data_IF_203800965863
#
_entry.id   IF_203800965863
#
_cell.length_a   1.000
_cell.length_b   1.000
_cell.length_c   1.000
_cell.angle_alpha   90.00
_cell.angle_beta   90.00
_cell.angle_gamma   90.00
#
_symmetry.space_group_name_H-M   'P 1'
#
loop_
_entity.id
_entity.type
_entity.pdbx_description
1 polymer ?
#
# COMPACT_ATOMS: atom_id res chain seq x y z
N UNK A 1 -10.37 4.00 -11.17
CA UNK A 1 -8.94 2.98 -11.06
C UNK A 1 -8.39 2.25 -10.62
N UNK A 2 -7.79 1.05 -10.51
CA UNK A 2 -7.47 0.22 -10.50
C UNK A 2 -5.91 0.19 -9.95
N UNK A 3 -5.53 -0.20 -8.54
CA UNK A 3 -3.79 -0.90 -8.23
C UNK A 3 -3.71 -1.56 -8.07
N UNK A 4 -3.18 -2.25 -9.23
CA UNK A 4 -2.77 -3.91 -8.71
C UNK A 4 -1.23 -4.18 -8.65
N UNK A 5 -0.48 -5.28 -7.44
CA UNK A 5 0.56 -5.57 -8.38
C UNK A 5 0.93 -7.01 -7.88
N UNK A 6 2.08 -7.72 -8.14
CA UNK A 6 2.62 -9.01 -8.13
C UNK A 6 3.72 -9.65 -8.00
N UNK A 7 4.24 -10.40 -7.26
CA UNK A 7 5.14 -10.59 -6.63
C UNK A 7 5.25 -11.91 -6.78
N UNK A 8 6.58 -12.83 -7.82
CA UNK A 8 6.89 -14.09 -7.61
C UNK A 8 6.88 -14.86 -6.50
N UNK A 9 6.44 -15.79 -5.99
CA UNK A 9 6.45 -16.54 -4.73
C UNK A 9 8.01 -16.52 -4.43
N UNK A 10 9.07 -16.98 -4.83
CA UNK A 10 10.48 -16.72 -4.91
C UNK A 10 11.07 -15.37 -4.20
N UNK A 11 10.22 -13.81 -4.55
CA UNK A 11 10.34 -13.03 -4.33
C UNK A 11 9.84 -12.57 -3.00
N UNK A 12 8.52 -13.35 -2.42
CA UNK A 12 8.05 -13.05 -0.94
C UNK A 12 8.96 -13.10 -0.06
N UNK A 13 8.08 -12.30 1.05
CA UNK A 13 8.65 -12.21 2.56
C UNK A 13 10.38 -11.32 2.45
N UNK A 14 10.67 -11.19 1.58
CA UNK A 14 11.61 -10.42 1.50
C UNK A 14 11.37 -8.70 1.35
N UNK A 15 10.26 -8.12 2.29
CA UNK A 15 9.81 -6.78 2.12
C UNK A 15 9.55 -6.22 1.23
N UNK A 16 9.85 -6.72 -0.61
CA UNK A 16 9.61 -6.19 -1.52
C UNK A 16 7.80 -5.64 -2.06
N UNK A 17 6.83 -6.38 -1.13
CA UNK A 17 5.81 -6.26 -1.54
C UNK A 17 5.20 -4.67 -0.73
N UNK A 18 5.83 -4.43 0.46
CA UNK A 18 5.73 -2.94 0.80
C UNK A 18 6.24 -1.75 -0.19
N UNK A 19 7.53 -2.11 -0.93
CA UNK A 19 8.22 -0.96 -1.82
C UNK A 19 7.58 -1.13 -3.16
N UNK A 20 7.19 -2.17 -3.62
CA UNK A 20 5.91 -1.70 -5.19
C UNK A 20 4.71 -1.58 -4.39
N UNK A 21 3.97 -1.27 -3.70
CA UNK A 21 2.85 -0.76 -2.92
C UNK A 21 3.35 0.68 -3.11
N UNK A 22 4.42 0.88 -2.28
CA UNK A 22 4.97 2.52 -2.12
C UNK A 22 5.22 3.42 -3.50
N UNK A 23 5.63 2.84 -4.33
CA UNK A 23 6.30 3.48 -5.81
C UNK A 23 4.77 3.42 -6.50
N UNK A 24 3.99 2.22 -6.49
CA UNK A 24 2.21 2.30 -6.89
C UNK A 24 1.63 3.97 -6.30
N UNK A 25 1.75 3.49 -5.31
CA UNK A 25 1.20 5.26 -4.26
C UNK A 25 1.82 6.19 -4.45
N UNK A 26 2.55 6.58 -4.96
CA UNK A 26 3.59 7.53 -5.12
C UNK A 26 3.03 8.36 -6.36
N UNK A 27 3.25 6.91 -7.50
CA UNK A 27 3.01 7.25 -8.93
C UNK A 27 1.47 7.80 -9.16
N UNK A 28 0.31 7.10 -7.84
CA UNK A 28 -1.34 7.55 -7.92
C UNK A 28 -1.50 9.17 -7.65
N UNK A 29 -0.34 9.42 -6.27
CA UNK A 29 -0.40 10.72 -5.82
C UNK A 29 -0.21 11.57 -6.71
N UNK A 30 0.69 11.90 -7.69
CA UNK A 30 0.32 12.37 -8.95
C UNK A 30 -0.78 12.96 -9.57
N UNK A 31 -1.60 11.79 -9.45
CA UNK A 31 -3.02 11.63 -10.69
C UNK A 31 -4.03 12.28 -9.66
N UNK A 32 -4.25 11.46 -8.74
CA UNK A 32 -5.38 11.62 -7.97
C UNK A 32 -5.93 12.71 -7.57
N UNK A 33 -6.92 13.72 -7.22
CA UNK A 33 -6.58 15.67 -6.65
C UNK A 33 -6.95 15.10 -5.09
N UNK A 34 -7.21 13.84 -5.06
CA UNK A 34 -7.95 13.83 -3.31
C UNK A 34 -6.69 13.84 -2.81
N UNK A 35 -6.73 13.90 -1.48
CA UNK A 35 -5.29 13.67 -0.46
C UNK A 35 -5.17 12.69 0.13
N UNK A 36 -5.66 11.57 0.03
CA UNK A 36 -5.92 10.44 0.45
C UNK A 36 -6.32 9.30 -0.95
N UNK A 37 -5.55 8.46 -1.07
CA UNK A 37 -5.93 6.93 -2.23
C UNK A 37 -6.57 5.79 -1.36
N UNK A 38 -7.95 5.27 -2.11
CA UNK A 38 -8.60 4.71 -1.53
C UNK A 38 -8.23 3.01 -2.31
N UNK A 39 -8.07 2.17 -1.22
CA UNK A 39 -7.65 0.74 -1.77
C UNK A 39 -8.67 -0.26 -1.23
N UNK A 40 -9.02 -1.14 -1.99
CA UNK A 40 -9.49 -2.25 -1.63
C UNK A 40 -8.60 -3.53 -1.17
N UNK A 41 -8.76 -4.48 -0.71
CA UNK A 41 -8.33 -5.77 -0.17
C UNK A 41 -9.16 -7.15 0.08
N UNK A 42 -9.07 -8.17 -0.63
CA UNK A 42 -9.83 -9.31 -0.19
C UNK A 42 -9.43 -9.72 1.49
N UNK A 43 -10.62 -9.87 2.66
CA UNK A 43 -9.89 -10.29 3.64
C UNK A 43 -8.84 -11.57 3.81
N UNK A 44 -9.14 -12.87 2.20
CA UNK A 44 -8.22 -13.87 2.09
C UNK A 44 -6.34 -13.49 2.19
N UNK A 45 -6.50 -12.43 1.92
CA UNK A 45 -5.11 -11.57 1.17
C UNK A 45 -4.64 -10.81 2.28
N UNK A 46 -4.46 -11.51 3.43
CA UNK A 46 -3.51 -10.49 5.00
C UNK A 46 -2.09 -9.63 4.35
N UNK A 47 -1.29 -10.74 3.65
CA UNK A 47 0.13 -9.59 3.13
C UNK A 47 -0.10 -8.48 2.49
N UNK A 48 -1.33 -8.62 1.63
CA UNK A 48 -1.36 -7.09 1.00
C UNK A 48 -1.77 -6.10 2.07
N UNK A 49 -2.81 -6.61 2.77
CA UNK A 49 -3.45 -5.58 3.89
C UNK A 49 -2.28 -5.11 4.60
N UNK A 50 -1.79 -6.19 5.31
CA UNK A 50 -0.26 -5.58 5.63
C UNK A 50 0.98 -4.53 5.19
N UNK A 51 0.88 -4.87 3.96
CA UNK A 51 1.35 -3.83 3.02
C UNK A 51 0.74 -2.48 3.21
N UNK A 52 -0.06 -2.38 3.22
CA UNK A 52 -0.90 -0.80 3.33
C UNK A 52 -1.23 -0.60 4.48
N UNK A 53 -0.96 -1.45 5.76
CA UNK A 53 -1.36 -0.53 6.73
C UNK A 53 0.24 -0.44 7.36
N UNK A 54 1.37 -0.78 6.38
CA UNK A 54 2.64 -0.77 6.85
C UNK A 54 3.02 0.30 6.52
N UNK A 55 2.51 1.20 5.38
CA UNK A 55 2.78 2.66 4.46
C UNK A 55 1.97 3.78 5.52
N UNK A 56 1.45 3.45 6.65
CA UNK A 56 0.19 4.33 6.90
C UNK A 56 -1.23 4.46 6.33
N UNK A 57 -1.46 3.31 5.89
CA UNK A 57 -2.56 2.89 5.75
C UNK A 57 -3.63 2.44 6.67
N UNK A 58 -5.22 2.96 6.88
CA UNK A 58 -5.77 3.01 7.60
C UNK A 58 -7.07 1.93 7.32
N UNK A 59 -7.78 1.02 8.07
CA UNK A 59 -8.66 0.19 7.53
C UNK A 59 -10.14 1.75 7.96
N UNK A 60 -10.76 2.20 6.49
CA UNK A 60 -11.50 2.98 6.78
C UNK A 60 -13.23 2.05 7.45
N UNK A 61 -13.43 1.05 6.65
CA UNK A 61 -14.25 0.05 6.59
C UNK A 61 -14.02 -1.41 6.11
N UNK A 62 -14.75 -2.82 6.60
CA UNK A 62 -14.85 -3.56 6.21
C UNK A 62 -16.38 -4.13 5.60
N UNK A 63 -16.58 -4.70 4.66
CA UNK A 63 -17.72 -5.83 4.39
C UNK A 63 -17.96 -7.20 4.73
N UNK A 64 -18.17 -8.12 4.23
CA UNK A 64 -17.85 -9.69 4.15
C UNK A 64 -16.70 -10.22 3.70
N UNK A 65 -16.36 -9.91 2.26
CA UNK A 65 -15.39 -10.06 1.60
C UNK A 65 -14.11 -9.37 1.80
N UNK A 66 -14.43 -8.10 2.29
CA UNK A 66 -13.22 -6.63 1.70
C UNK A 66 -12.61 -6.32 3.26
N UNK A 67 -11.35 -5.78 2.79
CA UNK A 67 -11.02 -4.44 3.91
C UNK A 67 -11.27 -3.35 2.62
N UNK A 68 -11.31 -2.17 2.87
CA UNK A 68 -11.20 -0.79 2.47
C UNK A 68 -10.41 0.03 3.23
N UNK A 69 -9.15 0.15 2.86
CA UNK A 69 -8.10 1.11 3.29
C UNK A 69 -7.84 2.60 2.55
N UNK A 70 -7.82 3.18 3.41
CA UNK A 70 -7.50 5.31 3.19
C UNK A 70 -5.87 5.32 3.09
N UNK A 71 -5.10 5.48 2.64
CA UNK A 71 -3.60 6.30 2.34
C UNK A 71 -3.61 7.54 2.25
N UNK A 72 -3.20 8.73 2.86
CA UNK A 72 -2.77 9.70 2.47
C UNK A 72 -1.16 9.57 1.23
N UNK A 73 -1.53 10.58 0.69
CA UNK A 73 -0.14 11.02 -0.45
C UNK A 73 1.27 10.85 0.21
N UNK A 74 1.73 9.90 -1.07
CA UNK A 74 3.11 9.20 -0.44
C UNK A 74 4.14 10.13 -1.47
N UNK A 75 5.25 11.03 -1.05
CA UNK A 75 6.21 11.13 -1.81
C UNK A 75 7.45 10.27 -1.71
N UNK A 76 8.62 10.55 -2.95
CA UNK A 76 9.41 9.97 -2.34
C UNK A 76 10.60 9.93 -1.30
N UNK A 77 10.57 10.70 -0.51
CA UNK A 77 10.71 11.74 0.90
C UNK A 77 10.07 10.59 1.50
N UNK A 78 8.82 10.68 1.95
CA UNK A 78 8.49 9.70 2.74
C UNK A 78 9.18 8.48 3.14
N UNK A 79 9.06 8.03 1.29
CA UNK A 79 9.63 6.40 1.28
C UNK A 79 11.05 6.32 2.18
N UNK A 80 12.21 7.18 1.49
CA UNK A 80 13.64 7.12 1.77
C UNK A 80 13.19 7.34 3.64
N UNK A 81 12.61 8.43 4.20
CA UNK A 81 12.73 8.24 5.74
C UNK A 81 12.63 6.51 5.85
N UNK A 82 11.31 6.13 5.65
CA UNK A 82 11.14 4.80 6.72
C UNK A 82 11.78 3.79 6.32
N UNK A 83 12.53 3.91 5.04
CA UNK A 83 14.05 3.14 4.99
C UNK A 83 15.05 3.28 5.74
N UNK A 84 15.01 4.15 6.26
CA UNK A 84 16.57 4.85 7.02
C UNK A 84 15.97 4.26 8.62
N UNK A 85 14.90 4.44 8.84
CA UNK A 85 14.45 4.25 10.14
C UNK A 85 14.10 2.85 10.49
N UNK A 86 14.34 1.88 9.56
CA UNK A 86 14.29 0.75 9.73
C UNK A 86 15.86 -0.38 9.59
N UNK A 87 16.76 0.54 9.07
CA UNK A 87 18.02 0.05 8.99
C UNK A 87 18.64 0.12 10.38
#
# INVERSE_FOLDING_TARGET
GHIGYYLAPSFRGKGLGVKLLEMAVIKASKIIPEDEIYLRVEKSNAPSLKCMLKIGGYIHHEDEEHYYVRIKKLSKEDMYGRDQEQA
#
